data_IF_401433341943
#
_entry.id   IF_401433341943
#
_cell.length_a   1.000
_cell.length_b   1.000
_cell.length_c   1.000
_cell.angle_alpha   90.00
_cell.angle_beta   90.00
_cell.angle_gamma   90.00
#
_symmetry.space_group_name_H-M   'P 1'
#
loop_
_entity.id
_entity.type
_entity.pdbx_description
1 polymer ?
#
# COMPACT_ATOMS: atom_id res chain seq x y z
N UNK A 1 4.32 1.94 -25.31
CA UNK A 1 3.03 2.30 -24.59
C UNK A 1 2.49 3.69 -24.85
N UNK A 2 1.17 3.74 -25.42
CA UNK A 2 0.50 4.55 -25.33
C UNK A 2 0.25 5.10 -24.01
N UNK A 3 0.16 7.09 -24.14
CA UNK A 3 0.84 7.33 -22.14
C UNK A 3 -0.35 7.38 -21.13
N UNK A 4 -1.73 6.46 -21.63
CA UNK A 4 -2.97 6.12 -21.05
C UNK A 4 -3.53 5.42 -21.02
N UNK A 5 -3.04 4.03 -21.77
CA UNK A 5 -3.69 2.66 -21.95
C UNK A 5 -2.38 1.40 -21.64
N UNK A 6 -2.92 0.54 -21.12
CA UNK A 6 -2.49 -0.93 -21.03
C UNK A 6 -1.89 -1.15 -22.56
N UNK A 7 -0.75 -2.07 -22.40
CA UNK A 7 -0.23 -2.92 -23.45
C UNK A 7 -1.86 -4.23 -23.43
N UNK A 8 -1.81 -4.64 -24.60
CA UNK A 8 -2.77 -5.78 -25.13
C UNK A 8 -2.76 -6.81 -23.95
N UNK A 9 -1.39 -7.19 -23.87
CA UNK A 9 -0.44 -8.36 -22.84
C UNK A 9 -0.82 -7.73 -21.87
N UNK A 10 -1.04 -7.14 -21.52
CA UNK A 10 -1.35 -6.64 -19.74
C UNK A 10 -2.54 -6.21 -19.20
N UNK A 11 -3.23 -6.05 -19.97
CA UNK A 11 -4.77 -5.91 -20.37
C UNK A 11 -5.18 -7.81 -20.10
N UNK A 12 -4.71 -8.32 -21.13
CA UNK A 12 -4.81 -9.91 -21.08
C UNK A 12 -4.65 -10.43 -19.78
N UNK A 13 -3.47 -10.23 -19.01
CA UNK A 13 -2.84 -11.07 -17.80
C UNK A 13 -3.54 -10.35 -16.59
N UNK A 14 -4.23 -9.14 -16.60
CA UNK A 14 -5.23 -8.68 -15.43
C UNK A 14 -6.57 -9.73 -15.77
N UNK A 15 -7.31 -10.03 -17.20
CA UNK A 15 -8.08 -10.33 -16.86
C UNK A 15 -7.88 -11.91 -16.15
N UNK A 16 -6.73 -12.67 -17.14
CA UNK A 16 -6.27 -14.05 -16.20
C UNK A 16 -6.50 -13.71 -15.09
N UNK A 17 -5.59 -12.95 -14.36
CA UNK A 17 -5.46 -12.57 -12.59
C UNK A 17 -6.72 -12.45 -12.34
N UNK A 18 -7.75 -11.55 -12.66
CA UNK A 18 -9.27 -11.89 -12.15
C UNK A 18 -9.75 -12.97 -11.99
N UNK A 19 -9.98 -13.68 -13.57
CA UNK A 19 -10.56 -15.37 -13.39
C UNK A 19 -10.07 -16.29 -12.70
N UNK A 20 -8.64 -15.59 -12.12
CA UNK A 20 -7.79 -16.91 -11.49
C UNK A 20 -7.78 -16.63 -9.59
N UNK A 21 -8.47 -15.22 -9.76
CA UNK A 21 -8.78 -14.93 -8.23
C UNK A 21 -10.11 -15.40 -7.97
N UNK A 22 -11.02 -15.15 -8.49
CA UNK A 22 -12.13 -16.09 -8.79
C UNK A 22 -12.58 -17.25 -8.75
N UNK A 23 -11.74 -18.14 -9.37
CA UNK A 23 -12.36 -19.75 -9.78
C UNK A 23 -11.35 -20.11 -8.61
N UNK A 24 -9.81 -19.73 -8.33
CA UNK A 24 -9.53 -20.77 -7.79
C UNK A 24 -8.62 -20.28 -6.21
N UNK A 25 -8.98 -18.88 -6.17
CA UNK A 25 -8.33 -18.21 -4.86
C UNK A 25 -9.50 -18.10 -3.85
N UNK A 26 -10.67 -17.72 -4.47
CA UNK A 26 -11.82 -17.46 -3.50
C UNK A 26 -12.54 -18.46 -3.47
N UNK A 27 -12.39 -19.89 -3.61
CA UNK A 27 -12.83 -20.61 -2.60
C UNK A 27 -12.17 -21.41 -1.78
N UNK A 28 -10.68 -20.75 -1.13
CA UNK A 28 -9.91 -21.01 -0.32
C UNK A 28 -9.33 -19.60 0.13
N UNK A 29 -10.22 -18.82 -0.09
CA UNK A 29 -10.17 -17.86 0.93
C UNK A 29 -11.41 -17.83 2.16
N UNK A 30 -12.41 -18.45 1.51
CA UNK A 30 -14.26 -18.53 2.18
C UNK A 30 -13.97 -19.43 2.90
N UNK A 31 -12.66 -20.64 3.01
CA UNK A 31 -12.58 -21.53 3.56
C UNK A 31 -11.61 -21.32 5.30
N UNK A 32 -10.70 -19.46 5.13
CA UNK A 32 -10.13 -19.34 5.92
C UNK A 32 -11.33 -18.80 7.02
N UNK A 33 -10.64 -19.08 8.52
CA UNK A 33 -11.04 -18.14 9.48
C UNK A 33 -10.47 -16.43 9.75
N UNK A 34 -11.74 -16.16 9.97
CA UNK A 34 -11.42 -14.58 9.87
C UNK A 34 -10.87 -14.25 10.96
N UNK A 35 -9.89 -12.87 10.89
CA UNK A 35 -8.61 -13.07 11.55
C UNK A 35 -7.42 -13.52 11.38
N UNK A 36 -7.70 -14.79 11.05
CA UNK A 36 -6.30 -15.46 10.77
C UNK A 36 -5.31 -15.27 9.79
N UNK A 37 -4.63 -15.80 9.46
CA UNK A 37 -3.41 -16.28 8.55
C UNK A 37 -4.24 -17.48 7.80
N UNK A 38 -4.62 -17.47 6.40
CA UNK A 38 -5.02 -18.42 5.66
C UNK A 38 -3.84 -18.93 5.13
N UNK A 39 -3.16 -19.78 5.66
CA UNK A 39 -2.18 -20.60 4.99
C UNK A 39 -2.26 -21.60 4.06
N UNK A 40 -3.73 -22.43 3.88
CA UNK A 40 -3.78 -22.76 2.34
C UNK A 40 -3.62 -21.86 1.21
N UNK A 41 -4.43 -20.57 1.06
CA UNK A 41 -4.11 -19.64 0.34
C UNK A 41 -3.02 -19.24 0.22
N UNK A 42 -2.17 -18.70 0.92
CA UNK A 42 -0.71 -18.14 0.57
C UNK A 42 0.01 -19.28 0.05
N UNK A 43 0.18 -20.78 0.47
CA UNK A 43 0.63 -21.85 -0.20
C UNK A 43 0.09 -21.53 -1.53
N UNK A 44 -1.24 -21.95 -2.02
CA UNK A 44 -1.97 -21.37 -3.46
C UNK A 44 -1.40 -20.06 -4.09
N UNK A 45 -0.94 -18.95 -3.61
CA UNK A 45 -0.42 -17.83 -4.25
C UNK A 45 1.32 -18.48 -4.63
N UNK A 46 1.84 -18.81 -3.77
CA UNK A 46 3.24 -19.43 -4.40
C UNK A 46 2.99 -20.45 -5.20
N UNK A 47 2.41 -21.61 -5.14
CA UNK A 47 2.19 -22.78 -6.39
C UNK A 47 1.90 -21.77 -7.88
N UNK A 48 0.99 -20.50 -8.17
CA UNK A 48 1.04 -19.79 -9.12
C UNK A 48 2.04 -18.91 -9.35
N UNK A 49 3.14 -18.65 -8.46
CA UNK A 49 4.26 -17.97 -8.96
C UNK A 49 3.94 -16.64 -8.46
N UNK A 50 2.48 -16.00 -8.04
CA UNK A 50 2.50 -14.98 -7.84
C UNK A 50 2.85 -13.93 -7.06
N UNK A 51 3.72 -15.24 -5.36
CA UNK A 51 4.83 -14.22 -4.61
C UNK A 51 5.99 -14.10 -5.19
N UNK A 52 6.27 -15.26 -5.86
CA UNK A 52 7.67 -15.04 -6.56
C UNK A 52 7.51 -13.35 -7.39
N UNK A 53 6.35 -13.29 -8.43
CA UNK A 53 6.11 -12.37 -9.25
C UNK A 53 6.63 -10.62 -8.90
N UNK A 54 5.84 -10.83 -7.50
CA UNK A 54 5.78 -9.64 -6.42
C UNK A 54 7.03 -9.25 -6.38
N UNK A 55 7.82 -9.86 -5.90
CA UNK A 55 9.11 -9.51 -5.94
C UNK A 55 10.06 -9.53 -6.82
N UNK A 56 10.05 -9.92 -8.32
CA UNK A 56 10.87 -9.75 -9.31
C UNK A 56 10.24 -8.02 -9.71
N UNK A 57 9.01 -8.09 -9.60
CA UNK A 57 8.52 -6.84 -10.56
C UNK A 57 8.70 -5.14 -10.01
N UNK A 58 8.16 -4.48 -11.11
CA UNK A 58 7.87 -3.30 -10.67
C UNK A 58 6.79 -2.62 -9.95
N UNK A 59 6.96 -1.13 -9.83
CA UNK A 59 5.41 -0.65 -9.36
C UNK A 59 4.26 -1.08 -10.14
N UNK A 60 4.84 -0.75 -11.35
CA UNK A 60 3.54 -0.66 -12.46
C UNK A 60 2.48 -2.51 -12.18
N UNK A 61 3.39 -3.60 -11.71
CA UNK A 61 3.21 -4.57 -12.30
C UNK A 61 2.62 -5.14 -10.88
N UNK A 62 3.25 -4.54 -9.81
CA UNK A 62 2.86 -4.95 -8.45
C UNK A 62 1.08 -4.22 -8.53
N UNK A 63 1.18 -2.96 -9.27
CA UNK A 63 -0.77 -2.36 -8.98
C UNK A 63 -1.61 -3.25 -10.00
N UNK A 64 -1.02 -3.53 -11.33
CA UNK A 64 -1.90 -4.51 -11.89
C UNK A 64 -2.36 -5.59 -11.09
N UNK A 65 -0.98 -6.53 -11.02
CA UNK A 65 -1.89 -7.84 -9.32
C UNK A 65 -2.44 -7.18 -8.55
N UNK A 66 -2.41 -6.29 -7.67
CA UNK A 66 -2.99 -5.88 -6.92
C UNK A 66 -4.27 -5.44 -7.00
N UNK A 67 -4.76 -4.39 -8.33
CA UNK A 67 -6.41 -4.39 -8.68
C UNK A 67 -6.65 -5.51 -8.61
N UNK A 68 -6.03 -6.37 -9.75
CA UNK A 68 -6.44 -7.45 -10.25
C UNK A 68 -7.10 -8.49 -9.38
N UNK A 69 -6.41 -8.84 -8.75
CA UNK A 69 -6.38 -9.23 -7.49
C UNK A 69 -7.48 -9.16 -6.81
N UNK A 70 -7.69 -8.22 -5.96
CA UNK A 70 -8.84 -7.21 -5.43
C UNK A 70 -10.19 -7.50 -6.10
N UNK A 71 -10.16 -6.48 -7.43
CA UNK A 71 -11.44 -7.37 -8.51
C UNK A 71 -12.38 -8.41 -7.95
N UNK A 72 -11.30 -9.96 -7.84
CA UNK A 72 -11.74 -10.91 -7.84
C UNK A 72 -11.79 -11.53 -6.17
N UNK A 73 -11.30 -11.14 -5.36
CA UNK A 73 -10.40 -11.59 -4.11
C UNK A 73 -9.54 -10.85 -3.49
N UNK A 74 -10.82 -10.00 -2.65
CA UNK A 74 -9.99 -9.22 -1.52
C UNK A 74 -8.52 -9.83 -0.74
N UNK A 75 -9.04 -10.93 -0.03
CA UNK A 75 -8.56 -11.71 0.71
C UNK A 75 -7.13 -12.44 -0.01
N UNK A 76 -7.36 -12.84 -1.09
CA UNK A 76 -5.84 -13.50 -1.78
C UNK A 76 -4.90 -12.08 -2.08
N UNK A 77 -5.87 -10.55 -2.15
CA UNK A 77 -5.14 -9.50 -2.51
C UNK A 77 -4.21 -8.80 -1.04
N UNK A 78 -4.78 -8.82 -0.06
CA UNK A 78 -4.25 -8.48 1.24
C UNK A 78 -3.22 -9.84 1.58
N UNK A 79 -3.52 -10.89 1.46
CA UNK A 79 -2.68 -12.51 1.81
C UNK A 79 -1.36 -11.89 1.13
N UNK A 80 -1.40 -11.76 -0.10
CA UNK A 80 0.02 -11.24 -0.76
C UNK A 80 0.17 -9.84 -0.46
N UNK A 81 -0.35 -8.96 -0.46
CA UNK A 81 0.35 -7.99 -0.47
C UNK A 81 0.76 -8.00 1.24
N UNK A 82 0.37 -8.31 1.93
CA UNK A 82 0.81 -8.47 3.40
C UNK A 82 2.52 -9.17 3.73
N UNK A 83 2.39 -10.30 2.64
CA UNK A 83 3.56 -10.97 2.48
C UNK A 83 4.59 -10.12 1.63
N UNK A 84 4.06 -9.44 0.51
CA UNK A 84 5.26 -7.91 0.06
C UNK A 84 5.59 -7.41 0.72
N UNK A 85 5.04 -6.44 2.08
CA UNK A 85 4.96 -5.91 2.80
C UNK A 85 5.95 -5.94 4.08
N UNK A 86 6.13 -7.23 4.38
CA UNK A 86 6.66 -7.88 5.46
C UNK A 86 8.26 -8.56 4.92
N UNK A 87 8.39 -8.18 3.50
CA UNK A 87 9.44 -9.06 3.23
C UNK A 87 10.43 -8.30 2.35
N UNK A 88 9.58 -7.29 1.40
CA UNK A 88 10.54 -6.55 0.83
C UNK A 88 11.73 -5.71 1.95
N UNK A 89 11.64 -5.37 2.98
CA UNK A 89 13.03 -4.95 3.40
C UNK A 89 14.01 -5.77 3.46
N UNK A 90 13.71 -7.28 3.45
CA UNK A 90 14.68 -8.40 3.23
C UNK A 90 15.31 -8.26 2.06
N UNK A 91 14.53 -8.36 1.26
CA UNK A 91 14.46 -8.10 -0.55
C UNK A 91 15.34 -7.02 -0.75
N UNK A 92 15.50 -5.98 -0.19
CA UNK A 92 16.23 -5.05 -0.65
C UNK A 92 16.99 -4.53 0.44
N UNK A 93 17.22 -4.68 1.39
CA UNK A 93 18.39 -4.66 2.55
C UNK A 93 18.82 -5.72 3.50
N UNK A 94 18.56 -6.80 2.93
CA UNK A 94 18.76 -7.93 3.81
C UNK A 94 20.21 -8.36 3.30
N UNK A 95 21.16 -8.89 4.14
CA UNK A 95 22.20 -9.67 3.46
C UNK A 95 21.93 -11.15 2.61
N UNK A 96 23.10 -11.62 2.05
CA UNK A 96 23.19 -13.01 1.22
C UNK A 96 22.48 -14.02 2.15
N UNK A 97 22.65 -13.82 3.10
CA UNK A 97 22.34 -15.09 4.23
C UNK A 97 20.65 -14.80 4.45
N UNK A 98 20.53 -13.30 4.67
CA UNK A 98 19.03 -13.34 5.10
C UNK A 98 18.37 -13.66 4.02
N UNK A 99 18.64 -13.30 2.83
CA UNK A 99 17.89 -13.37 1.36
C UNK A 99 17.54 -14.88 1.42
N UNK A 100 18.76 -16.11 1.66
CA UNK A 100 18.98 -17.34 1.41
C UNK A 100 17.98 -18.21 2.22
N UNK A 101 18.20 -18.00 3.08
CA UNK A 101 17.23 -18.70 4.57
C UNK A 101 15.60 -18.22 4.33
N UNK A 102 15.00 -16.92 4.38
CA UNK A 102 13.94 -16.59 4.37
C UNK A 102 12.84 -16.55 3.00
N UNK A 103 13.56 -16.38 1.84
CA UNK A 103 12.67 -15.88 0.51
C UNK A 103 12.55 -17.49 0.06
N UNK A 104 13.02 -17.98 -0.25
CA UNK A 104 12.44 -19.63 -0.37
C UNK A 104 11.28 -19.91 0.23
N UNK A 105 11.23 -19.63 1.42
CA UNK A 105 9.92 -20.05 2.54
C UNK A 105 8.79 -19.34 1.67
N UNK A 106 8.97 -17.79 1.68
CA UNK A 106 8.22 -16.66 1.55
C UNK A 106 7.15 -17.22 0.30
N UNK A 107 8.09 -16.72 -1.01
CA UNK A 107 8.07 -17.39 -1.99
C UNK A 107 6.95 -18.37 -2.50
N UNK A 108 7.31 -19.48 -1.69
CA UNK A 108 6.02 -20.81 -1.78
C UNK A 108 5.12 -20.82 -0.85
N UNK A 109 5.18 -19.72 -0.43
CA UNK A 109 3.77 -19.35 0.46
C UNK A 109 3.93 -20.15 1.76
N UNK A 110 4.90 -20.83 2.08
CA UNK A 110 5.03 -21.52 3.19
C UNK A 110 5.80 -20.81 4.62
N UNK A 111 6.38 -19.62 4.58
CA UNK A 111 6.83 -18.45 5.48
C UNK A 111 6.02 -17.08 5.34
N UNK A 112 5.45 -16.81 6.49
CA UNK A 112 4.81 -15.69 7.20
C UNK A 112 5.47 -14.45 7.37
N UNK A 113 5.62 -13.19 6.68
CA UNK A 113 5.77 -12.02 6.91
C UNK A 113 5.33 -11.26 7.81
N UNK A 114 6.01 -10.51 8.92
CA UNK A 114 4.90 -9.56 9.27
C UNK A 114 5.83 -7.65 9.21
N UNK A 115 5.33 -6.57 9.14
CA UNK A 115 6.14 -5.49 8.73
C UNK A 115 5.20 -4.78 10.54
N UNK A 116 6.33 -4.44 10.91
CA UNK A 116 6.70 -4.05 12.93
C UNK A 116 6.78 -2.71 12.89
N UNK A 117 6.18 -1.66 11.88
CA UNK A 117 6.99 -0.32 12.16
C UNK A 117 5.73 0.51 12.94
N UNK A 118 3.80 0.05 13.17
CA UNK A 118 3.47 1.23 14.51
C UNK A 118 3.55 0.14 15.71
N UNK A 119 3.38 1.78 16.46
CA UNK A 119 2.67 1.22 18.01
C UNK A 119 1.69 2.26 18.37
N UNK A 120 1.31 1.75 19.71
CA UNK A 120 0.09 2.70 20.25
C UNK A 120 0.07 4.25 20.40
N UNK A 121 1.26 4.96 20.55
CA UNK A 121 1.85 6.19 20.49
C UNK A 121 2.49 6.86 18.92
N UNK A 122 2.38 5.71 17.78
CA UNK A 122 3.05 6.19 16.95
C UNK A 122 2.61 5.58 15.33
N UNK A 123 1.95 6.15 15.16
CA UNK A 123 1.05 5.34 13.81
C UNK A 123 1.36 6.19 12.76
N UNK A 124 0.76 7.88 12.38
CA UNK A 124 1.08 8.51 11.29
C UNK A 124 2.65 9.18 11.89
N UNK A 125 3.19 9.64 12.82
CA UNK A 125 4.11 9.97 13.23
C UNK A 125 4.97 8.34 13.77
N UNK A 126 5.22 7.68 12.46
CA UNK A 126 6.38 7.17 12.56
C UNK A 126 7.83 7.02 13.27
N UNK A 127 8.16 8.30 12.91
CA UNK A 127 9.80 8.75 13.09
C UNK A 127 9.72 8.97 14.76
N UNK A 128 8.62 9.17 15.17
CA UNK A 128 8.18 8.79 16.86
C UNK A 128 8.09 7.62 17.39
N UNK A 129 8.51 6.59 16.83
CA UNK A 129 8.51 5.43 17.08
C UNK A 129 9.14 4.99 18.80
N UNK A 130 8.96 4.53 19.71
CA UNK A 130 9.40 3.97 21.12
C UNK A 130 9.99 3.21 21.66
N UNK A 131 9.91 1.65 21.04
CA UNK A 131 10.52 0.76 20.90
C UNK A 131 11.78 0.78 20.61
N UNK A 132 12.50 0.48 22.07
CA UNK A 132 13.73 0.27 22.57
C UNK A 132 14.74 -0.28 21.74
N UNK A 133 15.78 -0.55 21.26
CA UNK A 133 17.18 -1.20 21.22
C UNK A 133 18.06 -1.21 21.95
N UNK A 134 18.41 -1.99 23.34
CA UNK A 134 19.11 -1.30 23.95
C UNK A 134 20.35 -2.36 23.67
N UNK A 135 21.36 -1.28 23.68
CA UNK A 135 22.72 -1.96 23.53
C UNK A 135 22.99 -3.58 24.56
N UNK A 136 23.76 -4.43 23.77
CA UNK A 136 24.62 -5.61 24.79
C UNK A 136 25.85 -5.92 24.24
N UNK A 137 26.24 -6.62 24.85
CA UNK A 137 27.92 -7.20 24.17
C UNK A 137 27.93 -7.70 23.28
N UNK A 138 26.46 -8.43 22.75
CA UNK A 138 26.24 -9.37 21.55
C UNK A 138 25.34 -8.84 20.55
N UNK A 139 24.84 -7.76 20.77
CA UNK A 139 23.80 -7.06 19.87
C UNK A 139 22.88 -5.93 20.61
N UNK A 140 21.74 -6.12 20.47
CA UNK A 140 20.38 -5.49 21.07
C UNK A 140 19.31 -6.42 22.02
N UNK A 141 18.67 -5.47 22.72
CA UNK A 141 17.75 -6.47 23.22
C UNK A 141 16.17 -5.55 22.68
N UNK A 142 15.09 -5.98 22.37
CA UNK A 142 14.67 -5.24 22.04
C UNK A 142 13.04 -5.35 23.25
N UNK A 143 12.82 -4.27 23.82
CA UNK A 143 11.80 -3.91 24.59
C UNK A 143 10.78 -3.00 24.59
N UNK A 144 9.41 -3.58 24.40
CA UNK A 144 8.23 -2.60 24.03
C UNK A 144 7.27 -2.97 23.47
N UNK A 145 6.08 -2.39 22.57
CA UNK A 145 5.26 -2.99 21.93
C UNK A 145 5.15 -2.40 20.16
N UNK A 146 4.84 -3.15 19.36
CA UNK A 146 3.89 -2.80 18.80
C UNK A 146 2.60 -2.93 18.57
N UNK A 147 1.72 -2.64 17.43
CA UNK A 147 0.34 -2.54 17.50
C UNK A 147 -0.23 -2.36 15.99
N UNK A 148 -1.38 -3.44 15.35
CA UNK A 148 -1.52 -2.89 13.96
C UNK A 148 -0.79 -3.53 13.06
N UNK A 149 -0.37 -4.93 13.84
CA UNK A 149 0.90 -5.44 13.18
C UNK A 149 0.25 -6.46 12.23
N UNK A 150 -0.07 -6.20 10.50
CA UNK A 150 -0.62 -7.24 10.09
C UNK A 150 0.29 -8.89 9.77
N UNK A 151 -0.62 -9.82 10.04
CA UNK A 151 0.16 -11.62 9.95
C UNK A 151 0.03 -11.84 11.64
N UNK A 152 0.53 -10.68 12.13
CA UNK A 152 1.12 -11.13 13.61
C UNK A 152 -0.37 -11.41 14.47
N UNK A 153 -0.38 -12.57 15.55
CA UNK A 153 1.17 -12.89 15.85
C UNK A 153 1.35 -13.96 15.26
N UNK A 154 1.03 -14.64 14.12
CA UNK A 154 1.16 -15.99 13.29
C UNK A 154 2.04 -15.58 12.62
N UNK A 155 3.00 -14.63 12.22
CA UNK A 155 4.35 -14.61 11.64
C UNK A 155 5.20 -15.44 11.80
N UNK A 156 6.04 -15.78 11.04
CA UNK A 156 7.36 -16.99 10.70
C UNK A 156 8.25 -15.98 11.37
N UNK A 157 8.77 -14.92 10.94
CA UNK A 157 8.91 -13.73 11.16
C UNK A 157 8.94 -11.90 11.05
N UNK A 158 8.80 -11.41 11.87
CA UNK A 158 8.77 -9.78 11.33
C UNK A 158 9.78 -8.82 10.98
N UNK A 159 9.74 -8.34 10.26
CA UNK A 159 10.55 -6.69 10.36
C UNK A 159 9.94 -5.93 11.04
N UNK A 160 11.10 -5.42 12.34
CA UNK A 160 10.57 -4.49 12.89
C UNK A 160 11.86 -3.98 13.30
N UNK A 161 11.00 -2.52 13.42
CA UNK A 161 12.12 -1.33 13.28
C UNK A 161 11.93 -0.61 15.27
N UNK A 162 12.54 -0.07 15.49
CA UNK A 162 13.05 -0.23 16.90
C UNK A 162 14.21 1.19 16.90
N UNK A 163 14.08 1.48 17.95
CA UNK A 163 15.32 2.33 18.13
C UNK A 163 16.76 2.67 19.27
N UNK A 164 17.57 2.99 18.10
CA UNK A 164 18.81 1.96 18.74
C UNK A 164 19.67 3.55 19.22
N UNK A 165 18.98 4.81 18.52
CA UNK A 165 19.85 6.35 19.20
C UNK A 165 18.80 7.00 19.92
N UNK A 166 18.85 7.22 21.23
CA UNK A 166 17.67 7.75 21.36
C UNK A 166 17.86 9.43 21.40
N UNK A 167 17.11 10.50 20.69
CA UNK A 167 16.88 11.68 20.66
C UNK A 167 17.65 12.05 18.92
N UNK A 168 17.94 11.12 18.30
CA UNK A 168 18.17 11.14 17.28
C UNK A 168 17.18 10.96 16.21
N UNK A 169 15.77 11.12 16.55
CA UNK A 169 15.13 11.31 15.41
C UNK A 169 14.54 9.66 14.61
N UNK A 170 13.94 10.40 13.65
CA UNK A 170 13.92 8.68 12.74
C UNK A 170 15.48 8.78 12.08
N UNK A 171 16.62 9.32 12.25
CA UNK A 171 18.24 8.73 12.08
C UNK A 171 18.64 7.83 13.45
N UNK A 172 17.83 7.20 14.35
CA UNK A 172 17.74 6.48 15.44
C UNK A 172 17.40 5.29 15.57
N UNK A 173 16.93 5.08 14.07
CA UNK A 173 15.80 3.94 14.27
C UNK A 173 16.38 3.24 13.44
N UNK A 174 16.90 1.53 13.46
CA UNK A 174 17.28 0.07 12.90
C UNK A 174 16.35 -0.46 12.57
N UNK A 175 16.49 -1.32 11.65
CA UNK A 175 15.44 -2.19 10.89
C UNK A 175 16.09 -3.74 11.46
N UNK A 176 15.16 -4.45 12.08
CA UNK A 176 15.72 -5.91 12.52
C UNK A 176 14.82 -7.31 12.00
N UNK A 177 15.56 -8.02 11.35
CA UNK A 177 14.50 -9.22 11.21
C UNK A 177 14.73 -9.89 12.64
N UNK A 178 13.68 -10.51 13.03
CA UNK A 178 13.42 -10.81 14.24
C UNK A 178 12.54 -12.00 13.76
N UNK A 179 13.35 -13.41 13.95
CA UNK A 179 11.91 -14.69 14.06
C UNK A 179 10.94 -14.68 15.11
N UNK A 180 9.82 -15.06 14.70
CA UNK A 180 9.08 -15.75 16.01
C UNK A 180 9.33 -16.26 17.21
N UNK A 181 10.04 -16.94 17.02
CA UNK A 181 10.55 -17.68 18.23
C UNK A 181 11.46 -16.91 19.25
N UNK A 182 11.58 -16.40 19.01
CA UNK A 182 12.27 -15.10 19.65
C UNK A 182 12.15 -15.21 21.14
N UNK A 183 12.88 -15.77 22.52
CA UNK A 183 12.50 -15.53 23.31
C UNK A 183 12.27 -14.15 23.61
N UNK A 184 11.14 -13.93 24.99
CA UNK A 184 10.65 -12.98 25.07
C UNK A 184 9.72 -12.07 23.88
N UNK A 185 9.98 -12.59 23.06
CA UNK A 185 8.56 -12.20 21.85
C UNK A 185 7.29 -12.98 22.29
N UNK A 186 6.05 -11.97 22.22
CA UNK A 186 4.56 -12.72 22.16
C UNK A 186 3.38 -11.93 21.30
N UNK A 187 2.89 -12.55 21.14
CA UNK A 187 1.42 -11.38 20.33
C UNK A 187 0.17 -11.79 20.29
N UNK A 188 -1.10 -10.84 20.43
CA UNK A 188 -2.26 -10.89 20.50
C UNK A 188 -2.90 -10.23 19.03
N UNK A 189 -3.87 -11.54 18.89
CA UNK A 189 -4.71 -11.15 17.65
C UNK A 189 -6.01 -9.68 17.89
N UNK A 190 -5.97 -8.93 17.47
CA UNK A 190 -7.02 -8.01 17.25
C UNK A 190 -7.93 -8.59 16.22
N UNK A 191 -9.48 -8.19 16.87
CA UNK A 191 -10.63 -8.15 15.99
C UNK A 191 -11.03 -6.96 15.50
N UNK A 192 -10.60 -6.66 14.22
CA UNK A 192 -10.97 -5.18 13.49
C UNK A 192 -12.11 -5.29 12.71
N UNK A 193 -12.48 -4.13 12.01
CA UNK A 193 -13.76 -3.95 11.30
C UNK A 193 -13.43 -5.15 9.59
N UNK A 194 -12.16 -5.64 9.46
CA UNK A 194 -12.04 -6.08 8.16
C UNK A 194 -11.45 -7.20 8.55
N UNK A 195 -11.79 -8.69 8.19
CA UNK A 195 -11.16 -9.86 8.80
C UNK A 195 -10.26 -10.33 8.48
N UNK A 196 -9.25 -9.12 8.66
CA UNK A 196 -7.20 -9.61 8.46
C UNK A 196 -6.98 -10.09 9.72
N UNK A 197 -6.24 -10.87 9.25
CA UNK A 197 -4.95 -11.48 10.48
C UNK A 197 -4.33 -9.91 10.60
N UNK A 198 -4.27 -9.36 11.68
CA UNK A 198 -3.64 -7.90 12.40
C UNK A 198 -3.80 -8.55 14.10
N UNK A 199 -2.48 -7.89 15.03
CA UNK A 199 -2.62 -8.19 15.86
C UNK A 199 -1.50 -6.88 16.63
N UNK A 200 -1.00 -7.42 18.23
CA UNK A 200 0.32 -6.85 18.37
C UNK A 200 0.82 -7.77 18.62
N UNK A 201 2.32 -7.30 19.10
CA UNK A 201 3.67 -8.08 19.12
C UNK A 201 4.13 -6.98 20.23
N UNK A 202 4.31 -7.73 21.68
CA UNK A 202 5.31 -7.89 22.47
C UNK A 202 6.91 -8.07 22.53
N UNK A 203 7.58 -7.37 22.99
CA UNK A 203 8.64 -7.41 22.99
C UNK A 203 9.54 -7.29 24.57
N UNK A 204 9.49 -8.58 25.43
CA UNK A 204 10.40 -8.60 26.41
C UNK A 204 11.96 -8.60 26.22
N UNK A 205 12.72 -7.97 26.36
CA UNK A 205 13.68 -8.14 26.27
C UNK A 205 14.26 -8.87 24.74
N UNK A 206 14.05 -8.92 24.16
CA UNK A 206 13.97 -9.97 22.55
C UNK A 206 15.41 -9.52 21.96
N UNK A 207 16.21 -10.85 22.39
CA UNK A 207 17.94 -10.59 21.43
C UNK A 207 17.33 -10.54 20.35
N UNK A 208 18.61 -9.71 19.86
CA UNK A 208 18.80 -9.48 18.15
C UNK A 208 20.23 -9.56 17.96
N UNK A 209 21.08 -9.91 17.44
CA UNK A 209 22.44 -9.31 16.55
C UNK A 209 22.41 -8.47 15.65
N UNK A 210 24.00 -8.23 15.07
CA UNK A 210 24.41 -7.84 14.32
C UNK A 210 23.85 -8.29 12.67
N UNK A 211 23.62 -9.79 12.72
CA UNK A 211 22.98 -10.47 11.93
C UNK A 211 21.65 -10.50 11.40
N UNK A 212 21.41 -10.06 12.54
CA UNK A 212 19.42 -9.61 12.65
C UNK A 212 19.40 -8.12 12.31
N UNK A 213 20.07 -6.93 11.56
CA UNK A 213 20.07 -5.94 11.08
C UNK A 213 19.80 -6.18 9.44
N UNK A 214 18.70 -5.45 9.45
CA UNK A 214 18.39 -4.72 8.21
C UNK A 214 19.21 -3.66 7.34
N UNK A 215 20.13 -3.72 6.67
CA UNK A 215 20.60 -2.84 6.13
C UNK A 215 21.64 -2.24 7.13
N UNK A 216 21.75 -0.68 7.11
CA UNK A 216 22.69 -0.47 8.54
C UNK A 216 22.08 0.13 9.87
N UNK A 217 22.81 0.09 10.92
CA UNK A 217 22.08 0.51 12.20
C UNK A 217 22.28 2.22 11.39
N UNK A 218 20.47 2.47 12.55
CA UNK A 218 20.38 3.87 12.57
C UNK A 218 20.06 4.56 11.12
N UNK A 219 19.91 3.30 10.10
CA UNK A 219 19.29 3.78 8.86
C UNK A 219 17.91 2.95 8.76
N UNK A 220 17.22 2.16 9.19
CA UNK A 220 15.70 1.43 9.35
C UNK A 220 14.81 2.29 9.08
N UNK A 221 14.32 3.31 9.66
CA UNK A 221 13.59 4.39 8.77
C UNK A 221 13.46 4.45 7.41
N UNK A 222 14.84 4.84 6.49
CA UNK A 222 15.24 4.87 5.57
C UNK A 222 14.43 3.25 4.90
N UNK A 223 14.58 2.21 5.40
CA UNK A 223 14.26 0.96 4.74
C UNK A 223 12.90 0.72 4.86
N UNK A 224 12.34 1.52 5.50
CA UNK A 224 10.59 1.43 5.85
C UNK A 224 9.96 2.46 5.03
N UNK A 225 10.88 3.73 4.62
CA UNK A 225 10.25 4.69 4.06
C UNK A 225 10.03 4.33 2.07
N UNK A 226 11.42 3.61 2.13
CA UNK A 226 11.24 2.67 0.71
C UNK A 226 10.97 1.91 0.34
N UNK A 227 10.43 0.95 0.85
CA UNK A 227 9.13 0.03 1.34
C UNK A 227 8.17 0.62 1.13
N UNK A 228 7.45 1.51 1.63
CA UNK A 228 6.27 2.30 1.55
C UNK A 228 6.11 2.96 0.47
N UNK A 229 7.20 3.32 -0.33
CA UNK A 229 7.12 4.22 -1.30
C UNK A 229 6.94 3.22 -2.47
N UNK A 230 7.10 2.16 -2.29
CA UNK A 230 6.61 1.02 -3.30
C UNK A 230 5.66 1.16 -3.12
N UNK A 231 4.95 0.39 -2.04
CA UNK A 231 3.17 -0.19 -1.46
C UNK A 231 2.80 0.54 -1.71
N UNK A 232 2.37 2.33 -1.84
CA UNK A 232 1.41 3.55 -1.55
C UNK A 232 0.70 3.56 -2.61
N UNK A 233 1.51 3.19 -3.58
CA UNK A 233 0.86 3.32 -5.53
C UNK A 233 -0.13 2.16 -5.43
N UNK A 234 0.26 1.05 -5.34
CA UNK A 234 -0.45 -0.31 -5.02
C UNK A 234 -1.62 -0.35 -3.66
N UNK A 235 -1.65 0.27 -2.82
CA UNK A 235 -2.48 0.85 -2.54
C UNK A 235 -4.16 1.27 -2.62
N UNK A 236 -3.31 2.20 -3.18
CA UNK A 236 -4.45 2.65 -4.70
C UNK A 236 -5.03 2.05 -5.34
N UNK A 237 -4.51 0.61 -6.13
CA UNK A 237 -4.38 -0.11 -7.12
C UNK A 237 -5.97 -1.40 -6.22
N UNK A 238 -5.10 -1.78 -5.06
CA UNK A 238 -6.04 -2.44 -4.26
C UNK A 238 -7.47 -1.82 -4.48
N UNK A 239 -7.59 -0.32 -4.01
CA UNK A 239 -8.99 0.73 -3.86
C UNK A 239 -9.53 0.34 -5.13
N UNK A 240 -8.49 0.47 -6.04
CA UNK A 240 -9.19 0.51 -7.60
C UNK A 240 -10.04 -0.72 -7.59
N UNK A 241 -9.49 -1.53 -7.47
CA UNK A 241 -9.86 -3.09 -7.42
C UNK A 241 -11.08 -3.42 -6.92
N UNK A 242 -11.17 -2.73 -5.65
CA UNK A 242 -12.89 -2.95 -4.88
C UNK A 242 -13.90 -1.99 -5.26
N UNK A 243 -13.19 -1.03 -6.04
CA UNK A 243 -14.19 0.03 -6.90
C UNK A 243 -14.41 -0.68 -8.01
N UNK A 244 -13.93 -1.09 -8.91
CA UNK A 244 -14.57 -1.85 -10.58
C UNK A 244 -15.27 -2.88 -9.98
N UNK A 245 -15.25 -3.40 -8.60
CA UNK A 245 -15.93 -4.77 -8.57
C UNK A 245 -17.58 -4.66 -7.95
N UNK A 246 -17.61 -2.91 -7.38
CA UNK A 246 -18.42 -2.29 -6.98
C UNK A 246 -19.10 -2.16 -7.66
N UNK A 247 -18.63 -1.46 -8.90
CA UNK A 247 -19.39 -0.53 -9.83
C UNK A 247 -19.68 -1.47 -11.20
N UNK A 248 -18.85 -3.04 -11.38
CA UNK A 248 -19.67 -3.89 -11.85
C UNK A 248 -20.87 -4.52 -11.41
N UNK A 249 -20.84 -4.92 -10.31
CA UNK A 249 -22.16 -5.12 -9.44
C UNK A 249 -23.17 -4.40 -9.92
N UNK A 250 -22.77 -2.59 -9.76
CA UNK A 250 -24.26 -1.90 -9.78
C UNK A 250 -24.69 -1.70 -10.92
N UNK A 251 -23.69 -1.86 -11.66
CA UNK A 251 -24.07 -1.66 -13.42
C UNK A 251 -25.00 -2.79 -13.75
N UNK A 252 -24.83 -4.56 -13.55
CA UNK A 252 -25.64 -5.54 -13.29
C UNK A 252 -26.78 -5.31 -12.45
N UNK A 253 -26.76 -4.80 -11.76
CA UNK A 253 -27.99 -4.68 -10.70
C UNK A 253 -28.92 -3.46 -11.04
N UNK A 254 -28.55 -2.60 -11.44
CA UNK A 254 -29.58 -1.28 -12.02
C UNK A 254 -30.29 -1.73 -13.77
N UNK A 255 -29.44 -2.29 -14.42
CA UNK A 255 -29.98 -2.70 -15.50
C UNK A 255 -31.04 -3.85 -15.64
N UNK A 256 -31.37 -4.63 -13.80
CA UNK A 256 -31.86 -5.62 -14.07
C UNK A 256 -32.67 -5.38 -13.56
N UNK A 257 -32.62 -4.42 -11.94
CA UNK A 257 -33.44 -4.35 -11.02
C UNK A 257 -34.34 -3.27 -11.63
N UNK A 258 -36.23 -3.76 -11.69
CA UNK A 258 -37.29 -3.08 -11.72
C UNK A 258 -37.95 -1.98 -10.74
N UNK A 259 -37.98 -0.82 -10.83
CA UNK A 259 -38.87 -0.16 -10.05
C UNK A 259 -39.51 0.80 -10.57
N UNK A 260 -40.99 1.04 -10.25
CA UNK A 260 -41.51 2.20 -10.79
C UNK A 260 -42.33 2.22 -12.16
N UNK A 261 -41.89 0.90 -12.16
CA UNK A 261 -42.24 0.46 -13.97
C UNK A 261 -40.82 0.64 -14.98
N UNK A 262 -40.27 0.54 -14.58
CA UNK A 262 -38.96 0.44 -15.44
C UNK A 262 -37.41 -0.16 -14.68
N UNK A 263 -36.79 -0.57 -15.23
CA UNK A 263 -35.37 -0.81 -14.46
C UNK A 263 -34.73 0.64 -13.97
N UNK A 264 -33.56 0.64 -12.93
CA UNK A 264 -33.09 1.40 -12.26
C UNK A 264 -32.27 2.37 -12.79
N UNK A 265 -31.79 1.40 -13.96
CA UNK A 265 -30.71 2.58 -14.50
C UNK A 265 -31.76 3.34 -15.70
N UNK A 266 -32.70 3.39 -16.23
CA UNK A 266 -33.72 4.69 -16.86
C UNK A 266 -34.38 5.43 -15.48
N UNK A 267 -33.46 5.80 -14.34
CA UNK A 267 -34.03 6.66 -13.56
C UNK A 267 -32.92 7.32 -13.33
N UNK A 268 -32.71 9.18 -14.34
CA UNK A 268 -31.70 9.72 -14.28
C UNK A 268 -30.64 10.05 -12.76
N UNK A 269 -31.16 9.72 -11.50
CA UNK A 269 -30.75 9.99 -10.36
C UNK A 269 -29.61 8.84 -10.86
N UNK A 270 -30.08 7.85 -10.79
CA UNK A 270 -29.18 6.20 -10.64
C UNK A 270 -28.31 6.30 -11.89
N UNK A 271 -28.24 6.49 -13.21
CA UNK A 271 -27.66 6.72 -14.15
C UNK A 271 -26.28 7.96 -13.94
N UNK A 272 -26.55 9.00 -13.07
CA UNK A 272 -26.08 9.74 -13.13
C UNK A 272 -24.66 9.13 -11.92
N UNK A 273 -25.10 8.84 -11.12
CA UNK A 273 -24.36 8.13 -9.87
C UNK A 273 -23.61 6.95 -9.92
N UNK A 274 -23.93 5.91 -11.54
CA UNK A 274 -23.42 5.48 -11.94
C UNK A 274 -22.12 5.84 -12.76
N UNK A 275 -22.19 7.06 -13.67
CA UNK A 275 -21.58 7.09 -14.47
C UNK A 275 -20.35 8.43 -13.77
N UNK A 276 -20.71 8.77 -12.34
CA UNK A 276 -19.72 9.42 -11.25
C UNK A 276 -18.68 8.67 -10.75
N UNK A 277 -19.50 6.91 -10.60
CA UNK A 277 -18.52 6.17 -10.07
C UNK A 277 -17.96 5.44 -10.40
N UNK A 278 -18.11 5.61 -12.27
CA UNK A 278 -17.38 5.35 -13.43
C UNK A 278 -15.98 6.42 -13.47
N UNK A 279 -15.92 7.72 -13.65
CA UNK A 279 -15.46 8.78 -13.66
C UNK A 279 -14.02 9.08 -12.72
N UNK A 280 -14.74 8.59 -11.24
CA UNK A 280 -13.77 8.21 -10.30
C UNK A 280 -12.72 7.47 -10.16
N UNK A 281 -13.35 5.92 -10.74
CA UNK A 281 -12.52 4.71 -10.99
C UNK A 281 -11.33 5.20 -11.75
N UNK A 282 -11.56 5.49 -12.75
CA UNK A 282 -11.19 5.68 -13.66
C UNK A 282 -9.93 6.66 -13.69
N UNK A 283 -9.97 7.68 -13.36
CA UNK A 283 -9.13 8.71 -12.76
C UNK A 283 -8.40 8.14 -11.55
N UNK A 284 -8.55 7.38 -10.22
CA UNK A 284 -7.72 6.99 -9.88
C UNK A 284 -6.87 6.12 -10.79
N UNK A 285 -7.74 5.12 -11.21
CA UNK A 285 -6.37 3.66 -12.06
C UNK A 285 -5.47 4.70 -12.88
N UNK A 286 -6.21 5.91 -13.69
CA UNK A 286 -4.75 6.84 -14.25
C UNK A 286 -3.66 6.93 -13.36
N UNK A 287 -4.18 7.67 -12.45
CA UNK A 287 -3.29 8.26 -11.16
C UNK A 287 -2.19 7.48 -10.60
N UNK A 288 -2.89 6.24 -10.28
CA UNK A 288 -2.09 5.24 -9.59
C UNK A 288 -1.28 4.31 -10.77
N UNK A 289 -1.36 3.99 -12.05
CA UNK A 289 -0.54 3.70 -12.89
C UNK A 289 0.69 5.08 -13.20
N UNK A 290 -0.02 5.99 -13.42
CA UNK A 290 1.17 7.00 -13.67
C UNK A 290 2.39 7.18 -12.27
N UNK A 291 1.59 6.74 -11.12
CA UNK A 291 2.80 6.77 -10.04
C UNK A 291 3.36 5.96 -10.27
N UNK A 292 3.15 4.68 -10.34
CA UNK A 292 3.65 3.63 -10.77
C UNK A 292 4.60 3.43 -11.29
N UNK A 293 4.45 4.14 -13.14
CA UNK A 293 5.37 4.30 -13.71
C UNK A 293 6.46 4.85 -13.79
N UNK A 294 5.82 6.43 -12.67
CA UNK A 294 7.18 7.26 -12.36
C UNK A 294 8.01 6.87 -11.42
N UNK A 295 7.82 5.99 -10.72
CA UNK A 295 8.58 4.98 -9.68
C UNK A 295 9.67 3.68 -10.51
N UNK A 296 9.53 3.50 -11.30
CA UNK A 296 9.62 2.25 -12.10
C UNK A 296 10.83 2.95 -12.93
N UNK A 297 10.75 4.07 -13.86
CA UNK A 297 10.95 5.34 -14.47
C UNK A 297 12.88 6.00 -13.31
N UNK A 298 12.52 5.89 -11.97
CA UNK A 298 13.07 6.44 -11.40
C UNK A 298 13.05 8.41 -11.32
N UNK A 299 12.08 8.18 -11.88
CA UNK A 299 11.33 9.62 -11.61
C UNK A 299 11.24 10.75 -10.33
N UNK A 300 11.72 11.97 -10.71
CA UNK A 300 11.65 12.77 -9.60
C UNK A 300 10.69 13.45 -8.98
N UNK A 301 10.12 13.36 -7.61
CA UNK A 301 8.57 13.54 -7.24
C UNK A 301 8.20 12.43 -7.14
N UNK A 302 8.46 11.47 -6.94
CA UNK A 302 7.69 9.59 -6.75
C UNK A 302 6.86 10.07 -5.81
N UNK A 303 7.55 10.32 -4.29
CA UNK A 303 6.61 10.70 -3.04
C UNK A 303 5.48 11.19 -3.32
N UNK A 304 5.46 12.21 -3.85
CA UNK A 304 3.76 13.06 -3.81
C UNK A 304 3.23 12.48 -4.57
N UNK A 305 3.71 11.60 -6.18
CA UNK A 305 2.72 10.73 -6.92
C UNK A 305 2.62 10.23 -6.17
N UNK A 306 3.18 9.15 -5.80
CA UNK A 306 2.53 7.90 -4.79
C UNK A 306 1.63 8.48 -3.90
N UNK A 307 1.86 9.74 -2.51
CA UNK A 307 0.51 9.83 -2.24
C UNK A 307 -0.45 10.35 -2.87
N UNK A 308 -0.38 11.12 -3.87
CA UNK A 308 -1.67 12.01 -4.75
C UNK A 308 -2.28 10.16 -5.05
N UNK A 309 -1.76 9.33 -5.66
CA UNK A 309 -2.48 8.45 -6.34
C UNK A 309 -2.99 7.35 -5.15
N UNK A 310 -2.36 7.33 -4.11
CA UNK A 310 -2.65 6.30 -2.99
C UNK A 310 -4.20 6.92 -2.16
N UNK A 311 -4.12 8.46 -1.80
CA UNK A 311 -5.21 9.33 -1.48
C UNK A 311 -6.29 9.26 -2.68
N UNK A 312 -6.71 10.01 -3.59
CA UNK A 312 -7.06 9.46 -4.59
C UNK A 312 -7.87 8.44 -4.77
N UNK A 313 -7.63 7.78 -4.90
CA UNK A 313 -7.30 6.30 -4.96
C UNK A 313 -9.12 5.61 -3.97
N UNK A 314 -8.04 5.67 -2.76
CA UNK A 314 -8.60 5.33 -1.82
C UNK A 314 -9.87 6.10 -1.07
N UNK A 315 -10.24 7.15 -1.22
CA UNK A 315 -11.44 8.87 -1.03
C UNK A 315 -11.97 8.25 -1.98
N UNK A 316 -12.05 7.69 -3.86
CA UNK A 316 -12.54 7.10 -4.75
C UNK A 316 -13.31 5.90 -4.56
N UNK A 317 -12.68 5.20 -4.14
CA UNK A 317 -12.98 3.40 -3.94
C UNK A 317 -13.95 3.68 -2.92
N UNK A 318 -13.92 4.41 -1.46
CA UNK A 318 -15.17 4.59 -0.75
C UNK A 318 -16.29 5.17 -1.31
N UNK A 319 -16.20 6.14 -1.79
CA UNK A 319 -17.48 6.84 -2.52
C UNK A 319 -17.72 5.94 -3.32
N UNK A 320 -17.63 5.16 -4.26
CA UNK A 320 -17.99 3.99 -5.37
C UNK A 320 -18.38 2.82 -4.31
N UNK A 321 -17.93 2.25 -3.54
CA UNK A 321 -18.44 1.20 -2.91
C UNK A 321 -19.82 2.11 -1.73
N UNK A 322 -20.06 2.88 -1.19
CA UNK A 322 -21.29 3.36 -0.24
C UNK A 322 -21.91 3.69 -1.57
N UNK A 323 -22.03 4.28 -2.43
CA UNK A 323 -23.10 4.54 -3.45
C UNK A 323 -23.27 3.28 -3.87
N UNK A 324 -22.29 2.00 -3.96
CA UNK A 324 -23.18 0.89 -4.88
C UNK A 324 -24.14 0.60 -4.02
N UNK A 325 -23.64 0.57 -2.18
CA UNK A 325 -24.42 0.27 -1.38
C UNK A 325 -25.69 0.36 -1.42
N UNK A 326 -25.65 1.94 -1.63
CA UNK A 326 -26.81 2.71 -1.65
C UNK A 326 -28.07 2.26 -2.68
N UNK A 327 -27.30 1.87 -3.98
CA UNK A 327 -28.03 1.66 -5.37
C UNK A 327 -28.90 0.09 -4.92
N UNK A 328 -27.98 -0.69 -4.38
CA UNK A 328 -28.87 -1.88 -4.13
C UNK A 328 -29.61 -1.70 -3.12
N UNK A 329 -29.50 -1.16 -2.01
CA UNK A 329 -30.58 -1.34 -0.83
C UNK A 329 -30.43 -2.14 0.03
N UNK A 330 -31.14 -2.35 1.04
CA UNK A 330 -31.24 -3.57 2.15
C UNK A 330 -30.25 -4.84 1.95
N UNK A 331 -30.75 -5.11 0.42
CA UNK A 331 -29.70 -6.44 0.26
C UNK A 331 -28.32 -6.42 0.22
N UNK A 332 -27.51 -5.12 -0.01
CA UNK A 332 -26.12 -4.89 0.51
C UNK A 332 -26.03 -4.80 1.38
N UNK A 333 -26.75 -4.77 2.53
CA UNK A 333 -26.07 -4.80 4.45
C UNK A 333 -26.99 -6.22 4.51
N UNK A 334 -26.73 -7.22 3.94
CA UNK A 334 -27.13 -8.64 4.04
C UNK A 334 -25.59 -9.13 4.08
N UNK A 335 -24.79 -9.63 5.44
CA UNK A 335 -23.64 -10.52 5.29
C UNK A 335 -23.76 -11.81 4.61
N UNK A 336 -22.27 -11.82 3.60
CA UNK A 336 -21.81 -12.58 2.68
C UNK A 336 -22.13 -12.25 1.38
N UNK A 337 -22.91 -10.92 1.12
CA UNK A 337 -23.17 -9.98 0.04
C UNK A 337 -22.03 -9.15 -0.58
N UNK A 338 -21.14 -9.36 -1.47
CA UNK A 338 -19.78 -8.46 -1.68
C UNK A 338 -19.89 -7.09 -1.52
N UNK A 339 -21.25 -6.43 -1.73
CA UNK A 339 -20.65 -4.76 -1.16
C UNK A 339 -20.67 -4.88 0.23
N UNK A 340 -21.45 -5.72 1.14
CA UNK A 340 -21.56 -6.09 2.74
C UNK A 340 -19.75 -5.61 2.65
N UNK A 341 -19.22 -7.04 2.42
CA UNK A 341 -17.96 -7.32 2.54
C UNK A 341 -16.89 -6.55 2.04
N UNK A 342 -17.21 -5.62 0.85
CA UNK A 342 -16.36 -4.14 -0.14
C UNK A 342 -16.31 -2.91 1.13
N UNK A 343 -17.76 -3.13 1.67
CA UNK A 343 -17.74 -1.87 2.75
C UNK A 343 -17.01 -2.02 3.71
N UNK A 344 -16.90 -3.09 4.38
CA UNK A 344 -16.03 -2.89 5.64
C UNK A 344 -14.47 -3.05 5.27
N UNK A 345 -14.41 -3.60 4.25
CA UNK A 345 -12.72 -3.67 3.39
C UNK A 345 -12.33 -1.92 3.08
N UNK A 346 -13.15 -1.10 2.43
CA UNK A 346 -12.33 -0.24 1.86
C UNK A 346 -12.53 1.15 2.95
N UNK A 347 -12.60 0.54 3.78
CA UNK A 347 -12.92 1.86 4.79
C UNK A 347 -11.01 1.63 5.45
N UNK A 348 -10.46 0.64 5.67
CA UNK A 348 -9.15 1.09 6.12
C UNK A 348 -7.81 1.35 5.08
N UNK A 349 -7.82 1.45 3.97
CA UNK A 349 -7.15 1.64 2.96
C UNK A 349 -6.73 3.41 3.10
N UNK A 350 -7.68 4.16 3.54
CA UNK A 350 -7.37 5.73 3.86
C UNK A 350 -7.30 5.54 4.93
N UNK A 351 -6.69 4.73 6.22
CA UNK A 351 -5.83 4.64 7.48
C UNK A 351 -4.33 4.40 7.30
N UNK A 352 -4.23 3.12 6.95
CA UNK A 352 -3.29 2.22 6.54
C UNK A 352 -2.06 3.24 5.55
N UNK A 353 -0.87 2.77 5.84
CA UNK A 353 0.58 3.10 5.29
C UNK A 353 0.60 4.15 4.94
N UNK A 354 0.03 5.36 5.44
CA UNK A 354 -0.42 6.90 5.91
C UNK A 354 -1.66 7.16 5.74
N UNK A 355 -1.99 7.73 6.81
CA UNK A 355 -3.75 8.67 6.69
C UNK A 355 -3.95 9.39 5.32
N UNK A 356 -5.11 9.46 5.27
CA UNK A 356 -5.47 10.61 4.01
C UNK A 356 -4.70 11.93 4.53
N UNK A 357 -4.58 12.29 5.44
CA UNK A 357 -4.29 13.52 6.12
C UNK A 357 -2.10 13.64 5.82
N UNK A 358 -2.36 12.35 6.06
CA UNK A 358 -0.40 12.61 6.08
C UNK A 358 -0.30 12.60 4.46
N UNK A 359 -0.85 11.70 3.35
CA UNK A 359 -1.06 12.20 2.29
C UNK A 359 -0.83 13.44 2.00
N UNK A 360 -1.60 14.12 2.32
CA UNK A 360 -2.36 15.65 2.01
C UNK A 360 -1.13 16.38 2.40
N UNK A 361 -0.64 15.94 3.68
CA UNK A 361 0.71 16.75 4.11
C UNK A 361 1.93 16.36 3.42
N UNK A 362 2.22 15.02 2.50
CA UNK A 362 3.41 15.05 1.39
C UNK A 362 3.30 15.82 0.69
N UNK A 363 2.06 15.97 -0.15
CA UNK A 363 1.56 16.78 -1.41
C UNK A 363 2.08 17.79 -1.13
N UNK A 364 1.71 18.75 -0.21
CA UNK A 364 1.57 19.69 -0.05
C UNK A 364 3.18 19.95 0.30
N UNK A 365 3.81 19.56 1.53
CA UNK A 365 5.37 20.18 1.69
C UNK A 365 6.13 19.73 0.78
N UNK A 366 6.23 19.00 -0.21
CA UNK A 366 6.60 18.94 -1.64
C UNK A 366 6.62 19.86 -2.66
N UNK A 367 5.21 20.12 -2.30
CA UNK A 367 4.68 21.70 -3.46
C UNK A 367 5.81 22.93 -3.23
N UNK A 368 5.42 23.27 -2.06
CA UNK A 368 6.40 24.32 -0.98
C UNK A 368 7.47 24.55 -1.29
N UNK A 369 8.20 23.12 -1.30
CA UNK A 369 9.73 23.02 -1.03
C UNK A 369 10.29 22.90 -2.65
N UNK A 370 9.49 22.63 -3.60
CA UNK A 370 9.80 22.85 -4.94
C UNK A 370 9.64 24.34 -5.59
N UNK A 371 8.46 24.94 -4.83
CA UNK A 371 8.24 26.49 -5.24
C UNK A 371 9.90 27.26 -4.46
N UNK A 372 10.08 26.82 -3.13
CA UNK A 372 11.18 27.67 -2.49
C UNK A 372 12.70 27.32 -3.24
N UNK A 373 12.69 26.29 -3.71
CA UNK A 373 13.78 25.89 -5.06
C UNK A 373 13.95 26.49 -6.01
N UNK A 374 12.64 26.61 -6.96
CA UNK A 374 12.59 27.65 -7.95
C UNK A 374 12.48 29.48 -7.76
N UNK A 375 12.77 29.64 -6.58
CA UNK A 375 12.08 31.03 -5.69
C UNK A 375 14.29 31.34 -5.90
N UNK A 376 14.61 30.22 -5.22
CA UNK A 376 15.93 30.26 -4.97
C UNK A 376 16.78 30.73 -5.83
N UNK A 377 16.49 29.86 -7.46
CA UNK A 377 17.04 29.45 -8.51
C UNK A 377 17.35 31.30 -9.24
N UNK A 378 15.63 31.76 -9.29
CA UNK A 378 15.45 32.96 -9.71
C UNK A 378 16.40 33.77 -9.33
N UNK A 379 16.71 34.77 -7.94
CA UNK A 379 17.36 34.93 -7.11
C UNK A 379 18.88 34.95 -8.07
N UNK A 380 19.48 34.01 -8.07
CA UNK A 380 20.66 33.60 -8.88
C UNK A 380 21.19 33.94 -10.26
N UNK A 381 19.81 33.65 -10.82
CA UNK A 381 20.17 34.53 -12.22
C UNK A 381 20.61 35.83 -12.35
N UNK A 382 21.44 36.24 -12.65
CA UNK A 382 21.68 37.58 -12.83
C UNK A 382 20.57 38.47 -14.14
N UNK A 383 20.10 39.32 -13.21
CA UNK A 383 19.16 40.05 -14.24
C UNK A 383 19.89 40.70 -15.50
N UNK A 384 20.06 40.00 -16.89
CA UNK A 384 20.42 40.42 -18.28
C UNK A 384 20.26 41.69 -18.23
N UNK A 385 20.61 43.20 -18.02
CA UNK A 385 20.45 44.39 -18.33
C UNK A 385 20.40 44.37 -19.93
N UNK A 386 18.80 44.84 -20.36
CA UNK A 386 18.70 45.29 -21.83
C UNK A 386 19.88 45.90 -22.32
N UNK A 387 20.49 45.26 -23.55
CA UNK A 387 21.87 45.85 -24.51
C UNK A 387 21.10 47.37 -24.70
N UNK A 388 21.83 48.48 -24.21
CA UNK A 388 21.36 49.62 -24.82
C UNK A 388 21.35 49.57 -26.14
N UNK A 389 20.11 49.71 -27.21
CA UNK A 389 19.48 50.21 -28.25
C UNK A 389 20.59 51.36 -28.68
N UNK A 390 21.72 50.90 -29.68
CA UNK A 390 22.55 51.59 -30.31
C UNK A 390 22.06 53.17 -30.96
N UNK A 391 20.49 53.04 -31.06
CA UNK A 391 19.53 54.02 -31.72
C UNK A 391 19.45 55.42 -31.22
N UNK A 392 19.88 55.46 -29.87
CA UNK A 392 19.41 56.81 -28.78
C UNK A 392 21.00 57.67 -28.76
N UNK A 393 21.96 57.73 -30.01
CA UNK A 393 22.59 58.85 -30.00
C UNK A 393 22.18 59.75 -30.64
N UNK A 394 21.53 60.90 -30.30
CA UNK A 394 21.57 62.29 -30.34
C UNK A 394 22.95 62.96 -31.78
N UNK A 395 22.22 63.44 -32.87
CA UNK A 395 22.99 64.38 -33.43
C UNK A 395 23.77 65.52 -32.34
N UNK A 396 24.60 65.76 -32.42
CA UNK A 396 25.46 67.16 -31.97
C UNK A 396 25.38 67.93 -33.04
N UNK A 397 24.85 68.81 -32.59
CA UNK A 397 24.93 70.13 -33.87
C UNK A 397 26.17 71.25 -33.15
#
# INVERSE_FOLDING_TARGET
>A
MTAFSLEPEQTAWCEELRTLAEERLRPLAEKGEPGRVNRPLLAALGELGLLDRMFGSGALELCLLRESLARGCTEAETALALQGLGTTPVVRAGTPAQRERWLPGVRAGRTVAAFALSEPGAGSDAGALSLAAEPTPGGWRLTGEKCWISNAPEADFATVFARTTPGAGSRGITAFLVPADRPGLTGQPLDMLSPHPIGTLEFDGVPVTADDVLGEPDRGFRVAMDTLNLFRPSVGAFAVGMARAALDATVAHTARRTAFGAPLSDLQAVSHQVAEMATRTEAARLLVFAAAAAYDAGESGVPRRAAMAKLYATESAQYVVDTAVQLHGARALRRGHLLEHLYREVRAPRIYEGASEVQRAIIAKELYATAAARQAEARQTPVQEPAADPRTQEPTV
#
